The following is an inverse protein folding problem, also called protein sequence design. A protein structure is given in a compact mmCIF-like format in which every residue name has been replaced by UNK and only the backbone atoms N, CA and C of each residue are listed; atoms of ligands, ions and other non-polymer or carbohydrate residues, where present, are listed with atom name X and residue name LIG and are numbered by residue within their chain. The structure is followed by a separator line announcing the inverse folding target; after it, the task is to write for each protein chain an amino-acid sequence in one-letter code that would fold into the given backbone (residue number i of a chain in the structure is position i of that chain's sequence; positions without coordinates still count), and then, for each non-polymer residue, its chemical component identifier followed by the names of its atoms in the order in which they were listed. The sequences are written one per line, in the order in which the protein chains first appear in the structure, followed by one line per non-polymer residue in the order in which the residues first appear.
data_IF_595052369918
#
_entry.id   IF_595052369918
#
_cell.length_a   1.000
_cell.length_b   1.000
_cell.length_c   1.000
_cell.angle_alpha   90.00
_cell.angle_beta   90.00
_cell.angle_gamma   90.00
#
_symmetry.space_group_name_H-M   'P 1'
#
loop_
_entity.id
_entity.type
_entity.pdbx_description
1 polymer ?
#
# COMPACT_ATOMS: atom_id res chain seq x y z
N UNK A 1 -16.07 -12.58 11.97
CA UNK A 1 -15.35 -12.91 10.65
C UNK A 1 -14.33 -13.85 10.85
N UNK A 2 -14.01 -15.07 9.73
CA UNK A 2 -13.19 -16.27 9.82
C UNK A 2 -12.15 -15.92 8.57
N UNK A 3 -10.64 -16.40 8.79
CA UNK A 3 -9.73 -16.16 7.87
C UNK A 3 -9.68 -17.15 7.32
N UNK A 4 -9.50 -17.15 6.12
CA UNK A 4 -9.55 -18.33 5.25
C UNK A 4 -8.16 -18.57 4.94
N UNK A 5 -7.98 -19.66 4.88
CA UNK A 5 -6.77 -20.15 4.71
C UNK A 5 -6.35 -20.75 3.11
N UNK A 6 -5.25 -20.02 2.80
CA UNK A 6 -4.99 -20.40 1.04
C UNK A 6 -4.98 -21.44 0.87
N UNK A 7 -4.88 -22.06 -0.53
CA UNK A 7 -4.62 -23.53 -0.59
C UNK A 7 -3.42 -24.39 -0.35
N UNK A 8 -2.11 -23.00 -0.12
CA UNK A 8 -0.95 -23.22 0.81
C UNK A 8 -0.79 -23.54 2.13
N UNK A 9 -2.03 -23.91 2.93
CA UNK A 9 -1.86 -23.47 4.18
C UNK A 9 -1.56 -22.52 4.92
N UNK A 10 -1.49 -20.99 4.43
CA UNK A 10 -0.82 -19.91 4.89
C UNK A 10 -2.33 -19.28 5.01
N UNK A 11 -2.02 -18.08 6.13
CA UNK A 11 -3.08 -17.08 5.76
C UNK A 11 -2.76 -16.04 5.17
N UNK A 12 -3.44 -15.13 4.19
CA UNK A 12 -2.96 -14.16 3.47
C UNK A 12 -2.55 -12.40 3.97
N UNK A 13 -3.14 -12.80 5.82
CA UNK A 13 -2.47 -11.43 6.31
C UNK A 13 -1.49 -12.12 7.09
N UNK A 14 -0.83 -13.39 7.02
CA UNK A 14 0.71 -13.79 7.86
C UNK A 14 1.58 -12.89 7.04
N UNK A 15 1.46 -12.09 5.92
CA UNK A 15 2.76 -11.30 5.11
C UNK A 15 2.67 -10.21 6.23
N UNK A 16 4.19 -9.18 6.70
CA UNK A 16 4.01 -8.29 6.84
C UNK A 16 3.65 -7.33 6.83
N UNK A 17 2.66 -7.09 7.45
CA UNK A 17 1.80 -5.52 7.50
C UNK A 17 2.57 -4.61 7.62
N UNK A 18 2.63 -3.17 6.66
CA UNK A 18 2.96 -1.89 6.87
C UNK A 18 4.37 -2.36 7.01
N UNK A 19 5.23 -3.10 6.61
CA UNK A 19 6.69 -2.91 6.21
C UNK A 19 6.99 -2.63 5.18
N UNK A 20 7.85 -1.23 4.19
CA UNK A 20 7.69 -1.23 3.23
C UNK A 20 9.56 -1.93 2.95
N UNK A 21 9.11 -2.49 1.57
CA UNK A 21 10.37 -3.28 1.10
C UNK A 21 10.60 -2.81 -0.65
N UNK A 22 12.11 -2.58 -0.73
CA UNK A 22 12.40 -2.74 -1.94
C UNK A 22 12.28 -3.91 -2.84
N UNK A 23 11.08 -3.71 -3.85
CA UNK A 23 11.52 -4.94 -4.38
C UNK A 23 12.08 -5.21 -5.41
N UNK A 24 13.22 -5.07 -5.57
CA UNK A 24 14.33 -4.92 -6.32
C UNK A 24 15.82 -4.66 -6.26
N UNK A 25 15.63 -4.82 -4.37
CA UNK A 25 16.63 -5.14 -3.76
C UNK A 25 17.94 -3.96 -3.62
N UNK A 26 17.44 -2.66 -4.49
CA UNK A 26 18.32 -1.73 -4.58
C UNK A 26 18.31 -0.62 -3.14
N UNK A 27 18.91 0.33 -3.38
CA UNK A 27 18.69 1.65 -2.53
C UNK A 27 17.45 2.05 -2.57
N UNK A 28 16.57 1.75 -2.63
CA UNK A 28 15.26 2.47 -2.12
C UNK A 28 14.53 3.40 -2.90
N UNK A 29 15.31 3.43 -4.34
CA UNK A 29 15.42 5.28 -4.15
C UNK A 29 13.73 5.24 -5.70
N UNK A 30 13.43 4.51 -5.96
CA UNK A 30 12.61 4.31 -6.97
C UNK A 30 10.85 4.38 -6.32
N UNK A 31 11.00 2.95 -5.85
CA UNK A 31 9.98 2.32 -6.06
C UNK A 31 9.77 1.71 -4.60
N UNK A 32 9.22 1.93 -3.32
CA UNK A 32 8.96 0.30 -2.31
C UNK A 32 7.31 0.18 -2.28
N UNK A 33 7.32 -1.35 -1.76
CA UNK A 33 6.18 -1.69 -1.43
C UNK A 33 5.69 -1.73 0.50
N UNK A 34 4.81 -2.11 1.20
CA UNK A 34 4.45 -2.60 1.47
C UNK A 34 2.54 -2.50 1.80
N UNK A 35 2.51 -4.18 2.57
CA UNK A 35 0.55 -4.60 2.28
C UNK A 35 -0.08 -3.52 3.68
N UNK A 36 -0.94 -3.24 3.33
CA UNK A 36 -2.35 -2.61 4.18
C UNK A 36 -3.40 -3.54 3.97
N UNK A 37 -3.69 -4.07 4.95
CA UNK A 37 -5.13 -4.88 5.18
C UNK A 37 -5.31 -6.05 4.19
N UNK A 38 -3.51 -6.68 3.87
CA UNK A 38 -3.87 -7.73 3.09
C UNK A 38 -3.37 -7.37 1.49
N UNK A 39 -3.72 -6.04 1.19
CA UNK A 39 -3.40 -5.45 -0.09
C UNK A 39 -2.16 -4.89 -0.36
N UNK A 40 -1.70 -4.64 -1.59
CA UNK A 40 -0.30 -4.23 -1.51
C UNK A 40 -0.16 -2.78 -1.71
N UNK A 41 0.30 -2.00 -1.61
CA UNK A 41 0.37 -0.51 -1.91
C UNK A 41 1.65 0.12 -2.19
N UNK A 42 2.21 0.39 -3.22
CA UNK A 42 3.46 1.06 -3.74
C UNK A 42 3.46 2.50 -3.46
N UNK A 43 4.80 2.77 -3.10
CA UNK A 43 5.26 4.60 -3.36
C UNK A 43 6.14 4.05 -4.35
N UNK A 44 6.06 5.51 -5.25
CA UNK A 44 6.99 5.20 -6.33
C UNK A 44 7.09 6.62 -6.93
N UNK A 45 8.18 6.84 -6.96
CA UNK A 45 8.92 8.48 -7.63
C UNK A 45 8.09 9.01 -9.06
N UNK A 46 7.30 10.15 -8.81
CA UNK A 46 6.73 10.64 -9.92
C UNK A 46 8.10 11.78 -10.96
N UNK A 47 7.46 11.55 -12.09
CA UNK A 47 8.48 12.44 -13.06
C UNK A 47 8.77 13.81 -12.66
N UNK A 48 8.36 14.73 -11.87
CA UNK A 48 8.46 15.65 -11.56
C UNK A 48 9.45 15.19 -9.93
N UNK A 49 9.45 14.37 -10.01
CA UNK A 49 10.97 14.01 -8.32
C UNK A 49 9.86 13.82 -6.77
N UNK A 50 8.71 14.35 -6.93
CA UNK A 50 7.55 14.11 -6.09
C UNK A 50 7.71 12.27 -5.82
N UNK A 51 7.16 11.97 -4.50
CA UNK A 51 6.59 10.41 -4.31
C UNK A 51 4.93 10.75 -4.38
N UNK A 52 4.92 9.54 -5.23
CA UNK A 52 2.82 9.03 -5.25
C UNK A 52 2.56 7.69 -4.58
N UNK A 53 1.60 7.30 -4.00
CA UNK A 53 0.97 6.43 -3.13
C UNK A 53 0.23 5.64 -4.24
N UNK A 54 0.41 4.61 -4.76
CA UNK A 54 -0.34 3.69 -5.69
C UNK A 54 -1.47 2.06 -4.77
N UNK A 55 -2.70 2.38 -4.34
CA UNK A 55 -3.32 1.66 -3.58
C UNK A 55 -4.47 1.30 -4.40
N UNK A 56 -5.27 0.10 -4.64
CA UNK A 56 -6.03 -0.62 -5.09
C UNK A 56 -6.95 -0.03 -6.48
N UNK A 57 -6.04 0.60 -7.30
CA UNK A 57 -6.21 2.03 -8.07
C UNK A 57 -6.51 3.20 -7.95
N UNK A 58 -6.48 3.67 -6.35
CA UNK A 58 -6.87 4.85 -5.96
C UNK A 58 -5.13 5.44 -6.32
N UNK A 59 -4.57 6.74 -6.20
CA UNK A 59 -3.44 7.11 -6.18
C UNK A 59 -3.86 8.92 -5.47
N UNK A 60 -2.63 8.41 -4.35
CA UNK A 60 -2.72 10.15 -3.41
C UNK A 60 -0.94 10.81 -4.04
N UNK A 61 -0.57 12.18 -3.92
CA UNK A 61 0.61 12.29 -4.47
C UNK A 61 1.27 13.50 -4.22
N UNK A 62 2.41 13.76 -4.59
CA UNK A 62 2.90 15.58 -4.75
C UNK A 62 3.92 14.95 -3.29
N UNK A 63 4.24 14.51 -2.51
CA UNK A 63 5.28 14.15 -1.46
C UNK A 63 6.50 14.55 -1.51
N UNK A 64 7.21 15.43 -1.00
CA UNK A 64 8.51 15.76 -1.19
C UNK A 64 9.53 14.61 -1.07
N UNK A 65 9.29 13.48 -0.41
CA UNK A 65 10.18 12.43 -0.10
C UNK A 65 9.74 11.23 0.10
N UNK A 66 10.12 10.13 0.39
CA UNK A 66 9.60 8.86 0.62
C UNK A 66 9.05 8.09 1.67
N UNK A 67 9.71 9.10 2.81
CA UNK A 67 9.12 9.09 4.03
C UNK A 67 8.11 9.67 4.46
N UNK A 68 7.43 11.06 3.49
CA UNK A 68 6.54 11.68 3.45
C UNK A 68 5.44 10.90 2.70
N UNK A 69 5.39 9.96 1.63
CA UNK A 69 4.74 9.26 1.44
C UNK A 69 4.35 8.08 2.57
N UNK A 70 5.11 7.72 3.20
CA UNK A 70 6.03 6.26 3.95
C UNK A 70 4.26 6.92 5.52
N UNK A 71 4.61 7.96 5.94
CA UNK A 71 4.08 8.62 7.16
C UNK A 71 2.27 9.19 6.52
N UNK A 72 2.14 9.56 5.28
CA UNK A 72 0.52 9.46 4.77
C UNK A 72 -0.01 7.75 4.41
N UNK A 73 0.73 6.98 4.17
CA UNK A 73 0.16 5.85 3.68
C UNK A 73 -0.91 5.10 4.66
N UNK A 74 -0.87 5.25 5.95
CA UNK A 74 -1.84 4.16 6.72
C UNK A 74 -3.21 5.20 6.72
N UNK A 75 -3.12 6.24 6.76
CA UNK A 75 -4.26 7.32 6.55
C UNK A 75 -4.99 7.50 4.82
N UNK A 76 -3.95 7.09 4.17
CA UNK A 76 -4.26 6.98 2.23
C UNK A 76 -5.37 5.89 2.44
N UNK A 77 -4.59 4.67 3.04
CA UNK A 77 -5.68 2.99 3.10
C UNK A 77 -6.67 2.81 3.59
N UNK A 78 -6.88 3.82 4.78
CA UNK A 78 -8.00 3.77 5.14
C UNK A 78 -9.39 4.67 4.89
N UNK A 79 -8.86 5.76 4.05
CA UNK A 79 -9.55 6.38 2.87
C UNK A 79 -10.04 5.64 1.62
N UNK A 80 -9.51 4.74 0.96
CA UNK A 80 -9.57 3.90 0.45
C UNK A 80 -10.54 2.73 0.48
N UNK A 81 -10.27 1.97 1.80
CA UNK A 81 -11.27 0.89 2.26
C UNK A 81 -12.73 1.91 2.90
N UNK A 82 -12.54 2.86 3.13
CA UNK A 82 -13.93 3.37 3.48
C UNK A 82 -14.57 3.43 2.37
N UNK A 83 -13.80 4.31 0.86
CA UNK A 83 -14.46 4.57 -0.01
C UNK A 83 -14.97 3.11 -0.88
N UNK A 84 -13.97 2.45 -1.04
CA UNK A 84 -14.86 0.76 -1.04
C UNK A 84 -15.66 0.16 -0.16
N UNK A 85 -15.75 0.36 1.08
CA UNK A 85 -17.28 0.17 1.84
C UNK A 85 -18.19 0.82 1.41
N UNK A 86 -18.60 2.29 1.19
CA UNK A 86 -19.39 2.57 0.60
C UNK A 86 -19.76 2.50 -0.59
N UNK A 87 -19.23 1.90 -1.64
CA UNK A 87 -19.44 1.36 -2.93
C UNK A 87 -19.93 -0.32 -2.74
N UNK A 88 -20.06 -0.75 -1.86
CA UNK A 88 -21.12 -2.11 -1.47
C UNK A 88 -22.46 -1.96 -1.06
N UNK A 89 -23.10 -1.76 -2.18
CA UNK A 89 -24.72 -1.86 -1.47
C UNK A 89 -25.12 -2.87 -0.45
N UNK A 90 -26.24 -2.57 0.35
CA UNK A 90 -26.95 -3.80 1.12
C UNK A 90 -27.29 -4.69 0.34
#
# INVERSE_FOLDING_TARGET
MNLDIDGGGRITFNAPQQRWIDPNGGDGSVMQTARFGGQEMTAITDDAGAFDLHFLHFKTGGFPSIEAAKQAAPEFARRVFARLSAMIAD
#
